data_IF_880825883170
#
_entry.id   IF_880825883170
#
_cell.length_a   1.000
_cell.length_b   1.000
_cell.length_c   1.000
_cell.angle_alpha   90.00
_cell.angle_beta   90.00
_cell.angle_gamma   90.00
#
_symmetry.space_group_name_H-M   'P 1'
#
loop_
_entity.id
_entity.type
_entity.pdbx_description
1 polymer ?
#
# COMPACT_ATOMS: atom_id res chain seq x y z
N UNK A 1 -16.30 18.59 -4.91
CA UNK A 1 -15.02 18.97 -5.09
C UNK A 1 -14.55 16.94 -4.53
N UNK A 2 -13.32 17.02 -5.08
CA UNK A 2 -13.06 15.10 -4.70
C UNK A 2 -11.61 15.46 -3.77
N UNK A 3 -12.07 15.29 -3.13
CA UNK A 3 -11.02 14.77 -1.90
C UNK A 3 -10.18 13.26 -1.86
N UNK A 4 -8.70 13.50 -1.24
CA UNK A 4 -7.91 12.21 -1.03
C UNK A 4 -8.57 11.61 -0.58
N UNK A 5 -8.58 10.16 -0.50
CA UNK A 5 -9.30 8.90 0.26
C UNK A 5 -8.03 8.21 0.81
N UNK A 6 -7.88 7.64 1.74
CA UNK A 6 -7.01 6.32 1.71
C UNK A 6 -7.52 4.94 0.90
N UNK A 7 -6.45 3.85 1.00
CA UNK A 7 -7.04 2.69 0.53
C UNK A 7 -8.03 1.79 0.87
N UNK A 8 -7.86 2.58 2.54
CA UNK A 8 -8.77 1.29 3.31
C UNK A 8 -10.00 1.29 2.97
N UNK A 9 -10.53 3.14 3.40
CA UNK A 9 -11.27 3.91 3.55
C UNK A 9 -12.22 3.64 1.90
N UNK A 10 -11.03 3.32 0.95
CA UNK A 10 -12.07 3.23 -0.42
C UNK A 10 -12.62 1.77 -0.81
N UNK A 11 -11.84 1.11 0.01
CA UNK A 11 -12.10 -0.44 -0.13
C UNK A 11 -13.70 -0.63 0.90
N UNK A 12 -13.42 0.11 2.16
CA UNK A 12 -14.94 -0.15 2.94
C UNK A 12 -16.23 0.72 2.22
N UNK A 13 -15.41 1.31 1.49
CA UNK A 13 -16.90 2.33 0.86
C UNK A 13 -17.33 1.52 -0.48
N UNK A 14 -16.42 0.80 -1.46
CA UNK A 14 -16.88 -0.44 -2.22
C UNK A 14 -17.84 -1.44 -2.22
N UNK A 15 -16.90 -2.37 -1.29
CA UNK A 15 -17.17 -3.38 -0.75
C UNK A 15 -18.50 -3.69 0.95
N UNK A 16 -18.98 -4.65 0.45
CA UNK A 16 -20.58 -4.71 1.51
C UNK A 16 -19.67 -5.33 2.62
N UNK A 17 -20.48 -5.21 3.90
CA UNK A 17 -20.13 -5.98 5.58
C UNK A 17 -18.97 -5.66 6.04
N UNK A 18 -17.72 -4.65 5.44
CA UNK A 18 -16.64 -5.00 5.74
C UNK A 18 -16.14 -6.64 5.95
N UNK A 19 -16.12 -7.33 4.94
CA UNK A 19 -15.86 -8.71 4.59
C UNK A 19 -15.03 -8.74 3.50
N UNK A 20 -13.89 -8.29 3.56
CA UNK A 20 -12.49 -8.65 2.76
C UNK A 20 -11.98 -9.47 2.64
N UNK A 21 -11.17 -10.17 1.35
CA UNK A 21 -9.77 -10.74 1.84
C UNK A 21 -8.73 -10.20 0.94
N UNK A 22 -7.85 -9.88 1.91
CA UNK A 22 -6.52 -9.12 1.48
C UNK A 22 -5.63 -10.28 1.12
N UNK A 23 -5.20 -10.01 -0.18
CA UNK A 23 -3.89 -10.84 -1.09
C UNK A 23 -2.44 -9.69 -0.41
N UNK A 24 -1.52 -10.23 -0.30
CA UNK A 24 -0.33 -10.19 -0.45
C UNK A 24 0.03 -9.12 0.46
N UNK A 25 -0.21 -9.09 1.99
CA UNK A 25 -0.13 -8.49 2.53
C UNK A 25 1.27 -7.86 3.26
N UNK A 26 2.34 -8.84 2.91
CA UNK A 26 3.67 -9.32 3.57
C UNK A 26 4.30 -8.24 1.93
N UNK A 27 4.07 -8.45 1.40
CA UNK A 27 4.38 -7.71 -0.24
C UNK A 27 5.38 -6.31 -0.10
N UNK A 28 6.16 -6.73 -0.34
CA UNK A 28 7.47 -5.19 -0.48
C UNK A 28 8.05 -5.32 -1.53
N UNK A 29 8.44 -3.70 -1.31
CA UNK A 29 9.11 -3.51 -2.29
C UNK A 29 10.88 -3.64 -2.81
N UNK A 30 11.42 -4.00 -3.77
CA UNK A 30 12.60 -4.43 -3.76
C UNK A 30 13.95 -3.70 -4.33
N UNK A 31 15.08 -3.69 -4.37
CA UNK A 31 15.87 -3.27 -5.03
C UNK A 31 16.99 -3.72 -5.66
N UNK A 32 16.57 -4.22 -6.69
CA UNK A 32 17.43 -5.39 -7.88
C UNK A 32 18.73 -4.45 -8.46
N UNK A 33 18.46 -3.17 -8.49
CA UNK A 33 19.64 -2.17 -9.35
C UNK A 33 20.23 -1.67 -8.12
N UNK A 34 19.92 -1.90 -6.95
CA UNK A 34 20.72 -1.01 -6.14
C UNK A 34 21.28 0.63 -6.03
N UNK A 35 20.09 0.84 -6.75
CA UNK A 35 19.68 2.04 -6.81
C UNK A 35 19.53 3.22 -5.97
N UNK A 36 20.19 4.48 -6.56
CA UNK A 36 20.72 5.43 -5.35
C UNK A 36 20.50 6.95 -5.89
N UNK A 37 19.96 7.68 -5.43
CA UNK A 37 19.31 9.06 -5.86
C UNK A 37 20.38 10.03 -4.49
N UNK A 38 19.84 11.11 -4.27
CA UNK A 38 20.09 12.02 -2.85
C UNK A 38 19.81 10.48 -1.88
N UNK A 39 19.43 9.85 -1.66
CA UNK A 39 19.25 9.06 -0.54
C UNK A 39 19.01 7.62 -1.44
N UNK A 40 19.68 6.11 -1.00
CA UNK A 40 19.61 5.50 -1.31
C UNK A 40 18.01 4.16 -1.29
N UNK A 41 17.51 3.87 -2.46
CA UNK A 41 16.19 3.52 -2.43
C UNK A 41 16.07 3.00 -1.47
N UNK A 42 16.45 1.73 -1.06
CA UNK A 42 16.40 1.21 0.21
C UNK A 42 16.03 2.09 1.74
N UNK A 43 16.21 2.92 1.87
CA UNK A 43 16.33 4.40 2.75
C UNK A 43 14.96 4.80 2.76
N UNK A 44 14.73 5.32 1.56
CA UNK A 44 13.12 5.57 0.95
C UNK A 44 11.99 4.93 1.67
N UNK A 45 12.43 3.39 0.94
CA UNK A 45 11.64 2.07 1.56
C UNK A 45 11.11 2.55 3.29
N UNK A 46 12.18 2.47 3.63
CA UNK A 46 12.00 2.37 5.32
C UNK A 46 11.85 3.39 5.89
N UNK A 47 11.62 4.85 4.98
CA UNK A 47 10.84 5.32 5.39
C UNK A 47 9.33 5.98 5.20
N UNK A 48 9.08 5.34 3.56
CA UNK A 48 7.61 5.29 3.55
C UNK A 48 6.97 4.06 4.10
N UNK A 49 7.11 2.82 4.07
CA UNK A 49 7.24 2.06 5.18
C UNK A 49 6.23 2.33 6.80
N UNK A 50 6.96 3.47 7.51
CA UNK A 50 7.33 3.71 8.85
C UNK A 50 5.77 4.98 8.97
N UNK A 51 6.36 5.13 7.64
CA UNK A 51 5.17 6.72 7.08
C UNK A 51 3.45 6.04 6.95
N UNK A 52 3.45 4.71 6.60
CA UNK A 52 2.34 4.44 5.87
C UNK A 52 1.68 3.47 6.46
N UNK A 53 2.50 2.81 7.55
CA UNK A 53 2.52 1.67 8.03
C UNK A 53 2.08 0.53 6.63
N UNK A 54 2.35 0.56 5.34
CA UNK A 54 2.36 -0.35 4.48
C UNK A 54 3.52 -0.40 3.51
N UNK A 55 3.85 -1.84 3.19
CA UNK A 55 5.27 -2.35 2.24
C UNK A 55 5.09 -2.06 1.31
N UNK A 56 3.96 -1.21 0.46
CA UNK A 56 3.87 -1.21 -0.44
C UNK A 56 2.72 -0.25 -1.21
N UNK A 57 3.03 0.53 -1.91
CA UNK A 57 1.48 1.42 -2.51
C UNK A 57 0.21 0.97 -3.21
N UNK A 58 -0.16 -0.79 -2.96
CA UNK A 58 -1.06 -0.89 -3.20
C UNK A 58 -1.72 -2.19 -2.92
N UNK A 59 -2.75 -2.55 -2.84
CA UNK A 59 -3.75 -3.14 -1.81
C UNK A 59 -4.25 -4.07 -2.78
N UNK A 60 -4.16 -5.15 -2.91
CA UNK A 60 -5.51 -6.14 -3.14
C UNK A 60 -6.28 -7.15 -2.35
N UNK A 61 -7.49 -6.58 -2.87
CA UNK A 61 -8.34 -7.50 -2.02
C UNK A 61 -9.49 -8.07 -2.90
N UNK A 62 -10.29 -9.11 -2.14
CA UNK A 62 -11.58 -9.71 -3.05
C UNK A 62 -12.74 -9.61 -2.02
N UNK A 63 -13.84 -9.26 -2.50
CA UNK A 63 -15.08 -9.17 -2.04
C UNK A 63 -15.89 -8.99 -2.53
N UNK A 64 -17.05 -8.59 -2.15
CA UNK A 64 -18.46 -8.55 -3.14
C UNK A 64 -18.86 -7.15 -2.97
N UNK A 65 -20.18 -6.65 -3.56
CA UNK A 65 -20.74 -5.54 -3.57
C UNK A 65 -22.34 -5.60 -3.84
#
# INVERSE_FOLDING_TARGET
EHLRIGAEQYIRLLLDEDAYEEFDADLRSGDPLTFTDLKPYPQRLEAAERKTGQGEALRSVGGTL
#
